data_IF_614162694205
#
_entry.id   IF_614162694205
#
_cell.length_a   1.000
_cell.length_b   1.000
_cell.length_c   1.000
_cell.angle_alpha   90.00
_cell.angle_beta   90.00
_cell.angle_gamma   90.00
#
_symmetry.space_group_name_H-M   'P 1'
#
loop_
_entity.id
_entity.type
_entity.pdbx_description
1 polymer ?
#
# COMPACT_ATOMS: atom_id res chain seq x y z
N UNK A 1 -9.80 4.80 23.51
CA UNK A 1 -8.33 4.27 21.98
C UNK A 1 -8.92 4.03 21.19
N UNK A 2 -8.82 5.34 20.27
CA UNK A 2 -9.20 5.46 19.23
C UNK A 2 -8.61 5.29 17.93
N UNK A 3 -7.37 4.41 18.19
CA UNK A 3 -5.89 4.24 16.94
C UNK A 3 -6.08 2.99 16.12
N UNK A 4 -6.84 2.01 17.14
CA UNK A 4 -6.61 0.14 16.60
C UNK A 4 -8.05 0.38 15.27
N UNK A 5 -8.50 1.51 15.17
CA UNK A 5 -9.22 0.94 13.79
C UNK A 5 -8.77 2.10 12.64
N UNK A 6 -7.87 2.65 12.36
CA UNK A 6 -7.31 3.72 11.51
C UNK A 6 -6.20 3.04 10.48
N UNK A 7 -5.65 1.76 11.43
CA UNK A 7 -4.73 1.14 10.22
C UNK A 7 -4.95 -0.09 9.77
N UNK A 8 -4.81 -0.06 8.55
CA UNK A 8 -4.97 -1.54 7.65
C UNK A 8 -4.68 -2.64 8.42
N UNK A 9 -4.58 -4.01 8.02
CA UNK A 9 -3.58 -4.68 8.52
C UNK A 9 -3.00 -5.16 7.56
N UNK A 10 -1.44 -5.52 7.55
CA UNK A 10 -0.33 -5.51 6.87
C UNK A 10 -0.68 -6.52 5.44
N UNK A 11 -1.81 -7.43 4.85
CA UNK A 11 -1.89 -8.36 3.93
C UNK A 11 -3.29 -7.40 3.22
N UNK A 12 -3.96 -6.47 3.62
CA UNK A 12 -4.90 -5.62 2.92
C UNK A 12 -3.88 -4.23 2.32
N UNK A 13 -3.04 -4.19 2.83
CA UNK A 13 -1.98 -2.66 2.31
C UNK A 13 -1.87 -2.82 0.96
N UNK A 14 -1.98 -3.94 0.47
CA UNK A 14 -1.90 -3.98 -1.48
C UNK A 14 -2.81 -3.75 -1.99
N UNK A 15 -4.06 -4.18 -1.62
CA UNK A 15 -5.11 -3.77 -2.39
C UNK A 15 -5.71 -2.44 -1.84
N UNK A 16 -5.44 -1.99 -0.66
CA UNK A 16 -5.77 -0.40 -0.70
C UNK A 16 -5.00 0.46 -1.61
N UNK A 17 -3.33 0.46 -1.73
CA UNK A 17 -2.18 1.58 -2.50
C UNK A 17 -3.11 0.60 -4.00
N UNK A 18 -3.67 -0.33 -4.37
CA UNK A 18 -3.82 -0.47 -5.52
C UNK A 18 -4.85 0.22 -6.11
N UNK A 19 -5.97 -0.11 -5.15
CA UNK A 19 -7.42 0.88 -4.74
C UNK A 19 -7.30 2.37 -5.44
N UNK A 20 -5.98 2.87 -4.30
CA UNK A 20 -6.06 4.11 -4.47
C UNK A 20 -4.94 5.01 -5.46
N UNK A 21 -4.19 3.89 -6.04
CA UNK A 21 -3.64 4.56 -7.53
C UNK A 21 -3.72 4.52 -8.22
N UNK A 22 -5.44 3.83 -8.57
CA UNK A 22 -5.84 3.48 -9.49
C UNK A 22 -6.27 4.43 -11.01
N UNK A 23 -7.15 5.74 -9.85
CA UNK A 23 -7.67 6.82 -10.62
C UNK A 23 -6.38 7.84 -10.13
N UNK A 24 -5.27 7.80 -9.81
CA UNK A 24 -4.75 8.77 -9.42
C UNK A 24 -3.68 9.26 -10.66
N UNK A 25 -3.31 10.69 -10.86
CA UNK A 25 -3.48 11.54 -12.08
C UNK A 25 -1.45 12.39 -11.53
N UNK A 26 -0.52 12.93 -12.23
CA UNK A 26 0.44 13.75 -11.78
C UNK A 26 0.82 13.10 -11.03
N UNK A 27 1.92 13.75 -10.14
CA UNK A 27 2.48 13.78 -9.06
C UNK A 27 2.20 12.89 -7.74
N UNK A 28 0.80 12.67 -7.46
CA UNK A 28 0.35 11.54 -6.67
C UNK A 28 0.57 10.26 -7.30
N UNK A 29 -0.07 9.72 -8.71
CA UNK A 29 0.51 8.98 -9.38
C UNK A 29 2.07 8.17 -9.23
N UNK A 30 2.70 8.85 -9.04
CA UNK A 30 4.58 8.61 -8.50
C UNK A 30 4.46 8.11 -7.26
N UNK A 31 3.91 9.16 -6.32
CA UNK A 31 3.96 8.32 -5.04
C UNK A 31 3.07 7.05 -4.99
N UNK A 32 2.27 6.59 -5.13
CA UNK A 32 1.39 5.41 -5.03
C UNK A 32 2.39 4.33 -6.02
N UNK A 33 3.35 4.59 -7.36
CA UNK A 33 3.85 4.41 -7.34
C UNK A 33 5.08 3.58 -6.69
N UNK A 34 5.32 4.26 -6.30
CA UNK A 34 6.80 4.36 -4.96
C UNK A 34 6.05 3.34 -4.14
N UNK A 35 4.82 3.36 -3.30
CA UNK A 35 4.90 2.81 -2.40
C UNK A 35 4.12 0.94 -3.05
N UNK A 36 4.04 0.59 -4.66
CA UNK A 36 3.84 -0.21 -5.12
C UNK A 36 5.21 -0.98 -5.42
N UNK A 37 6.38 -0.03 -5.92
CA UNK A 37 7.34 -1.05 -5.58
C UNK A 37 8.24 -1.18 -4.69
N UNK A 38 8.28 -0.28 -4.15
CA UNK A 38 9.25 -0.46 -2.63
C UNK A 38 8.59 -1.84 -2.02
N UNK A 39 7.57 -1.39 -1.68
CA UNK A 39 6.38 -2.31 -0.31
C UNK A 39 5.86 -3.52 -1.00
N UNK A 40 5.69 -3.61 -2.28
CA UNK A 40 4.64 -4.72 -2.46
C UNK A 40 5.76 -5.66 -3.51
N UNK A 41 6.93 -5.50 -3.43
CA UNK A 41 7.82 -6.59 -4.26
C UNK A 41 7.70 -8.07 -3.66
N UNK A 42 7.25 -8.86 -4.64
CA UNK A 42 7.47 -10.50 -4.44
C UNK A 42 7.98 -11.03 -3.56
N UNK A 43 9.64 -10.35 -3.36
CA UNK A 43 10.33 -10.98 -2.99
C UNK A 43 10.67 -10.27 -1.51
N UNK A 44 9.76 -9.24 -1.02
CA UNK A 44 9.65 -8.32 0.26
C UNK A 44 8.60 -9.55 1.26
N UNK A 45 7.51 -9.96 0.27
CA UNK A 45 6.20 -10.20 0.66
C UNK A 45 6.05 -11.46 1.54
N UNK A 46 7.31 -12.19 1.72
CA UNK A 46 7.48 -13.46 2.37
C UNK A 46 7.39 -13.88 3.72
N UNK A 47 7.74 -12.42 4.75
CA UNK A 47 7.89 -12.23 6.44
C UNK A 47 7.09 -11.47 6.50
N UNK A 48 5.82 -11.05 6.37
CA UNK A 48 4.80 -10.44 7.19
C UNK A 48 3.87 -11.19 8.21
N UNK A 49 4.48 -12.07 8.83
CA UNK A 49 4.21 -13.24 9.91
C UNK A 49 4.09 -12.07 10.51
#
# INVERSE_FOLDING_TARGET
MLLATAFLPPHHIPAAVLLLGRDATGSIAALFNYFRVEWMLPDRLPMWN
#
